data_IF_092666939127
#
_entry.id   IF_092666939127
#
_cell.length_a   1.000
_cell.length_b   1.000
_cell.length_c   1.000
_cell.angle_alpha   90.00
_cell.angle_beta   90.00
_cell.angle_gamma   90.00
#
_symmetry.space_group_name_H-M   'P 1'
#
loop_
_entity.id
_entity.type
_entity.pdbx_description
1 polymer ?
#
# COMPACT_ATOMS: atom_id res chain seq x y z
N UNK A 1 6.24 -26.77 -39.31
CA UNK A 1 6.19 -26.93 -37.86
C UNK A 1 7.09 -26.50 -37.48
N UNK A 2 8.48 -26.84 -37.57
CA UNK A 2 9.17 -26.22 -36.20
C UNK A 2 8.89 -24.61 -36.12
N UNK A 3 9.15 -23.77 -37.11
CA UNK A 3 8.67 -22.47 -36.84
C UNK A 3 7.46 -22.39 -36.17
N UNK A 4 6.48 -22.59 -36.37
CA UNK A 4 5.09 -21.95 -35.80
C UNK A 4 5.47 -23.01 -33.95
N UNK A 5 6.26 -24.38 -34.04
CA UNK A 5 6.18 -24.65 -32.60
C UNK A 5 6.91 -23.69 -31.48
N UNK A 6 8.38 -23.17 -32.62
CA UNK A 6 9.16 -22.34 -31.50
C UNK A 6 8.49 -20.76 -31.58
N UNK A 7 7.16 -20.45 -32.29
CA UNK A 7 6.87 -19.33 -31.97
C UNK A 7 5.61 -19.31 -30.87
N UNK A 8 4.97 -20.64 -30.85
CA UNK A 8 4.01 -21.02 -29.60
C UNK A 8 4.75 -21.11 -28.40
N UNK A 9 6.09 -21.45 -28.51
CA UNK A 9 7.10 -21.99 -27.19
C UNK A 9 7.37 -20.36 -26.60
N UNK A 10 8.20 -19.70 -27.75
CA UNK A 10 8.28 -18.42 -27.23
C UNK A 10 6.99 -18.04 -27.10
N UNK A 11 5.54 -17.59 -26.90
CA UNK A 11 4.50 -16.40 -26.53
C UNK A 11 4.56 -17.37 -25.63
N UNK A 12 4.42 -18.98 -24.88
CA UNK A 12 4.44 -19.53 -23.98
C UNK A 12 5.04 -18.68 -22.49
N UNK A 13 6.31 -19.16 -22.84
CA UNK A 13 7.22 -18.42 -22.39
C UNK A 13 7.02 -16.83 -21.44
N UNK A 14 6.62 -16.37 -22.77
CA UNK A 14 6.84 -14.54 -22.67
C UNK A 14 4.99 -14.21 -21.62
N UNK A 15 4.23 -15.51 -21.55
CA UNK A 15 3.20 -15.30 -20.80
C UNK A 15 3.48 -15.44 -19.49
N UNK A 16 3.98 -17.06 -18.84
CA UNK A 16 4.81 -16.91 -17.86
C UNK A 16 5.80 -16.04 -17.35
N UNK A 17 6.24 -15.29 -17.84
CA UNK A 17 7.18 -14.37 -17.50
C UNK A 17 6.68 -13.24 -17.18
N UNK A 18 5.26 -12.77 -17.88
CA UNK A 18 4.53 -11.60 -17.15
C UNK A 18 3.74 -12.44 -16.00
N UNK A 19 3.22 -13.22 -16.38
CA UNK A 19 2.28 -13.60 -14.76
C UNK A 19 3.12 -13.67 -13.64
N UNK A 20 4.83 -14.21 -13.61
CA UNK A 20 5.32 -14.25 -12.97
C UNK A 20 6.15 -12.95 -12.18
N UNK A 21 5.80 -11.38 -13.15
CA UNK A 21 6.19 -10.19 -12.78
C UNK A 21 5.42 -9.42 -12.43
N UNK A 22 3.81 -10.18 -12.64
CA UNK A 22 2.81 -9.69 -11.86
C UNK A 22 2.73 -10.10 -10.58
N UNK A 23 2.82 -11.55 -10.46
CA UNK A 23 2.74 -12.09 -9.01
C UNK A 23 4.09 -11.40 -7.83
N UNK A 24 4.73 -11.33 -8.49
CA UNK A 24 6.28 -10.61 -7.67
C UNK A 24 5.90 -8.81 -7.76
N UNK A 25 5.18 -8.09 -8.17
CA UNK A 25 4.89 -6.93 -8.17
C UNK A 25 3.63 -6.81 -7.33
N UNK A 26 2.76 -7.97 -7.07
CA UNK A 26 1.34 -8.29 -5.73
C UNK A 26 2.09 -8.21 -4.47
N UNK A 27 3.59 -9.16 -4.06
CA UNK A 27 3.97 -9.64 -3.18
C UNK A 27 5.01 -8.81 -2.78
N UNK A 28 5.75 -7.85 -3.30
CA UNK A 28 6.65 -6.67 -3.21
C UNK A 28 5.85 -5.79 -2.11
N UNK A 29 7.25 -5.78 -0.83
CA UNK A 29 6.54 -4.96 0.30
C UNK A 29 6.89 -3.70 -0.12
N UNK A 30 5.60 -2.94 0.78
CA UNK A 30 5.95 -1.58 0.09
C UNK A 30 6.06 -0.71 1.74
N UNK A 31 6.56 -1.79 2.93
CA UNK A 31 6.99 -0.65 3.92
C UNK A 31 8.28 -1.74 4.08
N UNK A 32 9.67 -1.59 4.51
CA UNK A 32 10.54 -2.23 4.48
C UNK A 32 11.38 -1.67 5.50
N UNK A 33 11.24 -1.59 6.49
CA UNK A 33 12.21 -0.99 7.78
C UNK A 33 11.89 -1.03 8.98
N UNK A 34 11.95 -1.10 10.13
CA UNK A 34 11.70 -0.64 11.47
C UNK A 34 11.78 1.13 11.76
N UNK A 35 10.56 1.05 12.08
CA UNK A 35 10.05 2.65 12.44
C UNK A 35 10.09 2.85 14.33
N UNK A 36 9.99 3.72 14.33
CA UNK A 36 9.83 4.11 15.74
C UNK A 36 8.89 4.93 16.29
N UNK A 37 8.04 5.83 15.31
CA UNK A 37 7.02 6.38 15.08
C UNK A 37 6.01 6.28 13.82
N UNK A 38 4.97 6.22 14.18
CA UNK A 38 3.68 6.03 13.44
C UNK A 38 2.70 7.67 13.73
N UNK A 39 2.65 8.26 12.93
CA UNK A 39 2.11 9.28 12.87
C UNK A 39 0.71 9.61 11.80
N UNK A 40 -0.88 9.35 12.56
CA UNK A 40 -1.78 9.77 12.11
C UNK A 40 -2.48 11.36 11.76
N UNK A 41 -2.00 11.61 10.57
CA UNK A 41 -2.59 12.95 10.74
C UNK A 41 -3.83 13.39 9.61
N UNK A 42 -4.68 14.49 9.72
CA UNK A 42 -5.84 14.48 8.38
C UNK A 42 -4.95 15.56 7.45
N UNK A 43 -5.85 15.78 6.44
CA UNK A 43 -5.31 16.51 5.19
C UNK A 43 -4.78 17.67 5.65
N UNK A 44 -5.02 18.31 6.23
CA UNK A 44 -5.16 19.85 7.36
C UNK A 44 -3.70 19.82 7.87
N UNK A 45 -2.92 18.98 8.01
CA UNK A 45 -2.22 18.82 8.67
C UNK A 45 -1.98 18.58 10.33
N UNK A 46 -3.72 18.43 10.93
CA UNK A 46 -3.92 18.03 12.31
C UNK A 46 -3.65 16.82 12.51
N UNK A 47 -2.49 16.45 13.89
CA UNK A 47 -2.12 15.05 13.96
C UNK A 47 -3.73 14.63 14.74
N UNK A 48 -4.20 13.49 14.29
CA UNK A 48 -5.37 13.07 14.50
C UNK A 48 -4.59 11.82 15.91
N UNK A 49 -3.25 10.94 15.96
CA UNK A 49 -2.59 9.89 16.49
C UNK A 49 -1.60 9.68 16.15
N UNK A 50 -0.22 9.37 17.17
CA UNK A 50 0.82 9.50 17.45
C UNK A 50 0.98 8.05 18.19
N UNK A 51 1.73 6.76 17.48
CA UNK A 51 1.71 6.13 18.01
C UNK A 51 3.42 6.00 18.33
N UNK A 52 3.87 4.73 19.29
CA UNK A 52 5.75 4.79 19.38
C UNK A 52 5.54 3.29 19.96
N UNK A 53 4.70 2.37 20.15
CA UNK A 53 4.44 1.40 20.53
C UNK A 53 5.28 0.28 19.20
N UNK A 54 6.28 -0.13 19.59
CA UNK A 54 6.84 -0.87 18.32
C UNK A 54 6.34 -2.05 17.54
N UNK A 55 5.52 -2.85 18.33
CA UNK A 55 5.04 -3.72 18.55
C UNK A 55 3.42 -3.35 17.32
N UNK A 56 2.86 -2.56 17.83
CA UNK A 56 1.66 -1.75 17.19
C UNK A 56 2.07 -1.88 16.10
N UNK A 57 3.06 -0.77 15.89
CA UNK A 57 3.77 -0.13 14.34
C UNK A 57 3.68 -1.51 13.22
N UNK A 58 4.47 -2.60 13.58
CA UNK A 58 4.90 -3.39 13.18
C UNK A 58 3.75 -4.21 12.60
N UNK A 59 2.47 -4.37 13.56
CA UNK A 59 1.46 -4.72 13.68
C UNK A 59 0.81 -4.05 12.10
N UNK A 60 0.71 -2.95 11.94
CA UNK A 60 0.01 -2.13 10.91
C UNK A 60 0.66 -2.32 9.92
N UNK A 61 2.11 -1.98 9.70
CA UNK A 61 3.09 -2.27 8.62
C UNK A 61 2.99 -4.11 8.25
N UNK A 62 2.67 -4.90 9.18
CA UNK A 62 2.47 -6.50 8.35
C UNK A 62 1.05 -6.31 7.87
N UNK A 63 -0.22 -5.67 8.20
CA UNK A 63 -1.18 -5.54 7.59
C UNK A 63 -0.94 -4.96 6.34
N UNK A 64 -0.80 -3.52 6.28
CA UNK A 64 -0.17 -3.07 4.98
C UNK A 64 0.37 -4.26 3.68
N UNK A 65 1.37 -4.59 4.22
CA UNK A 65 2.51 -5.75 3.65
C UNK A 65 1.62 -6.28 2.73
N UNK A 66 0.70 -7.12 3.85
CA UNK A 66 0.05 -8.50 3.32
C UNK A 66 -1.47 -8.75 3.25
N UNK A 67 -1.98 -7.20 3.31
CA UNK A 67 -2.93 -6.82 2.40
C UNK A 67 -3.33 -7.59 1.20
N UNK A 68 -4.70 -7.50 0.47
CA UNK A 68 -4.77 -7.46 -0.77
C UNK A 68 -4.45 -6.15 -1.62
N UNK A 69 -3.81 -6.03 -2.87
CA UNK A 69 -3.76 -5.20 -3.52
C UNK A 69 -4.58 -4.88 -4.77
N UNK A 70 -5.34 -3.63 -4.85
CA UNK A 70 -6.12 -3.36 -5.92
C UNK A 70 -5.00 -2.40 -6.90
N UNK A 71 -4.82 -2.77 -8.33
CA UNK A 71 -4.37 -2.07 -8.79
C UNK A 71 -5.11 -0.50 -9.57
N UNK A 72 -4.71 0.48 -9.48
CA UNK A 72 -5.71 2.09 -9.96
C UNK A 72 -5.36 2.28 -10.92
N UNK A 73 -5.68 2.02 -11.85
CA UNK A 73 -5.45 2.84 -13.47
C UNK A 73 -5.89 3.99 -13.52
N UNK A 74 -6.67 4.38 -12.99
CA UNK A 74 -6.97 5.89 -12.82
C UNK A 74 -7.02 7.02 -11.82
N UNK A 75 -6.00 7.10 -11.10
CA UNK A 75 -5.89 7.54 -9.65
C UNK A 75 -6.18 8.75 -9.59
N UNK A 76 -6.24 9.50 -11.08
CA UNK A 76 -7.23 11.07 -10.77
C UNK A 76 -8.29 11.45 -10.37
N UNK A 77 -9.14 10.84 -11.00
CA UNK A 77 -10.67 10.71 -11.09
C UNK A 77 -11.49 9.64 -9.73
N UNK A 78 -10.73 8.75 -9.56
CA UNK A 78 -10.92 7.46 -8.66
C UNK A 78 -10.81 7.98 -6.90
N UNK A 79 -10.37 9.21 -6.66
CA UNK A 79 -10.10 9.87 -5.82
C UNK A 79 -10.38 11.51 -6.00
N UNK A 80 -11.25 11.74 -6.57
CA UNK A 80 -11.67 13.59 -6.96
C UNK A 80 -11.85 13.66 -5.44
N UNK A 81 -12.11 12.96 -4.33
CA UNK A 81 -12.82 13.16 -2.82
C UNK A 81 -10.98 12.84 -2.07
N UNK A 82 -10.11 13.94 -2.19
CA UNK A 82 -8.77 13.76 -1.74
C UNK A 82 -8.51 12.47 -0.61
N UNK A 83 -7.54 11.96 -0.44
CA UNK A 83 -6.98 11.12 0.54
C UNK A 83 -6.91 11.85 2.11
N UNK A 84 -8.13 10.97 2.86
CA UNK A 84 -8.65 11.53 3.89
C UNK A 84 -7.78 12.12 5.29
N UNK A 85 -6.69 11.92 5.07
CA UNK A 85 -5.19 11.35 6.01
C UNK A 85 -3.99 11.11 5.35
N UNK A 86 -2.85 11.17 6.34
CA UNK A 86 -1.62 10.62 5.77
C UNK A 86 -1.39 10.01 7.68
N UNK A 87 -0.44 8.34 6.88
CA UNK A 87 0.38 7.82 7.96
C UNK A 87 1.41 8.14 7.18
N UNK A 88 2.43 8.65 8.20
CA UNK A 88 3.84 8.90 8.79
C UNK A 88 4.68 8.47 9.26
N UNK A 89 5.45 7.12 8.96
CA UNK A 89 6.34 6.24 9.51
C UNK A 89 7.56 6.92 9.42
N UNK A 90 8.51 6.73 10.64
CA UNK A 90 9.76 7.73 10.92
C UNK A 90 10.34 6.81 11.65
N UNK A 91 12.00 6.99 11.20
CA UNK A 91 12.80 6.57 12.52
C UNK A 91 14.14 7.94 12.38
N UNK A 92 15.03 7.86 12.89
CA UNK A 92 16.13 8.51 12.60
C UNK A 92 16.70 8.57 11.37
N UNK A 93 16.39 7.93 10.18
CA UNK A 93 17.46 7.69 9.25
C UNK A 93 16.65 7.90 7.82
N UNK A 94 14.93 7.61 8.06
CA UNK A 94 13.91 7.54 7.20
C UNK A 94 12.39 7.71 7.76
N UNK A 95 12.21 8.39 6.84
CA UNK A 95 10.66 9.16 6.84
C UNK A 95 9.87 8.42 5.49
N UNK A 96 8.46 7.73 5.68
CA UNK A 96 8.02 7.36 4.39
C UNK A 96 6.06 8.12 4.75
N UNK A 97 5.60 8.21 3.66
CA UNK A 97 4.29 8.79 4.10
C UNK A 97 3.78 8.44 2.96
N UNK A 98 1.90 7.76 3.66
CA UNK A 98 1.38 6.88 2.96
C UNK A 98 -0.08 7.77 2.93
N UNK A 99 -0.94 7.85 2.03
CA UNK A 99 -2.36 8.43 2.00
C UNK A 99 -3.01 7.16 2.96
N UNK A 100 -4.26 7.52 3.41
CA UNK A 100 -5.44 6.94 3.88
C UNK A 100 -6.77 7.10 3.70
N UNK A 101 -7.49 6.35 3.24
CA UNK A 101 -8.99 6.62 3.38
C UNK A 101 -9.91 6.30 4.54
N UNK A 102 -10.34 7.54 5.49
CA UNK A 102 -11.29 7.26 6.85
C UNK A 102 -11.96 6.26 6.24
N UNK A 103 -13.30 6.92 5.42
CA UNK A 103 -14.20 6.35 5.32
C UNK A 103 -14.49 4.81 5.52
N UNK A 104 -13.36 3.59 4.71
CA UNK A 104 -13.04 2.38 5.06
C UNK A 104 -11.95 1.72 5.94
N UNK A 105 -10.72 3.25 6.28
CA UNK A 105 -9.98 2.63 6.57
C UNK A 105 -8.45 1.89 5.76
N UNK A 106 -8.51 1.96 4.44
CA UNK A 106 -7.87 1.76 3.42
C UNK A 106 -6.50 2.75 3.49
N UNK A 107 -5.57 1.88 2.77
CA UNK A 107 -4.02 2.20 2.76
C UNK A 107 -4.04 2.78 1.49
N UNK A 108 -3.51 3.98 0.84
CA UNK A 108 -3.28 4.10 -0.44
C UNK A 108 -1.67 4.91 -1.12
N UNK A 109 -1.29 3.91 -1.86
CA UNK A 109 -0.05 4.55 -2.29
C UNK A 109 0.27 5.12 -4.04
N UNK A 110 0.95 5.28 -4.85
CA UNK A 110 0.93 5.79 -5.85
C UNK A 110 0.11 5.06 -6.78
N UNK A 111 0.32 3.92 -7.19
CA UNK A 111 -0.50 3.05 -7.87
C UNK A 111 -1.56 1.84 -7.28
N UNK A 112 -1.81 1.82 -5.74
CA UNK A 112 -1.65 0.50 -5.20
C UNK A 112 -3.27 0.80 -4.41
N UNK A 113 -4.12 1.05 -3.84
CA UNK A 113 -5.32 0.97 -2.73
C UNK A 113 -4.99 -0.71 -2.18
N UNK A 114 -4.72 -0.50 -0.89
CA UNK A 114 -4.35 -1.75 -0.14
C UNK A 114 -5.57 -1.63 1.04
N UNK A 115 -6.55 -3.04 0.99
CA UNK A 115 -7.31 -2.73 2.43
C UNK A 115 -6.94 -3.51 3.29
N UNK A 116 -6.56 -2.10 4.47
CA UNK A 116 -6.51 -2.49 5.48
C UNK A 116 -7.23 -1.95 6.89
N UNK A 117 -8.57 -2.01 7.01
CA UNK A 117 -9.30 -1.59 7.74
C UNK A 117 -9.50 -1.27 8.68
N UNK A 118 -8.37 -0.52 8.71
CA UNK A 118 -7.45 0.39 10.27
C UNK A 118 -8.59 1.29 10.25
N UNK A 119 -9.37 1.01 11.96
CA UNK A 119 -10.33 2.61 12.64
C UNK A 119 -9.22 3.60 13.14
N UNK A 120 -8.34 4.37 12.42
CA UNK A 120 -8.39 5.59 13.33
C UNK A 120 -8.68 6.51 13.96
N UNK A 121 -9.99 6.46 13.78
CA UNK A 121 -10.93 7.73 14.67
C UNK A 121 -10.84 7.03 15.49
N UNK A 122 -11.08 7.90 16.87
CA UNK A 122 -11.65 8.40 18.14
C UNK A 122 -12.75 8.19 17.96
N UNK A 123 -14.03 7.34 17.68
CA UNK A 123 -15.26 7.34 17.87
C UNK A 123 -15.62 7.91 19.42
N UNK A 124 -15.22 8.73 19.42
CA UNK A 124 -15.71 10.30 20.98
C UNK A 124 -16.60 10.47 20.57
N UNK A 125 -17.76 10.06 20.67
CA UNK A 125 -19.22 10.14 21.39
C UNK A 125 -19.26 11.13 23.22
#
# INVERSE_FOLDING_TARGET
>A
MAKRKKLLSLIFVLVIAAILALYWAAHQKILSGNFDRLTVSGMDGTTIQVIKESAEIEKIISSINESPRNFIYNAGFTYDHLPHGILTFENNTEKVQIGFIITNGNTLTKHWEIETEFLFENTSD
#
